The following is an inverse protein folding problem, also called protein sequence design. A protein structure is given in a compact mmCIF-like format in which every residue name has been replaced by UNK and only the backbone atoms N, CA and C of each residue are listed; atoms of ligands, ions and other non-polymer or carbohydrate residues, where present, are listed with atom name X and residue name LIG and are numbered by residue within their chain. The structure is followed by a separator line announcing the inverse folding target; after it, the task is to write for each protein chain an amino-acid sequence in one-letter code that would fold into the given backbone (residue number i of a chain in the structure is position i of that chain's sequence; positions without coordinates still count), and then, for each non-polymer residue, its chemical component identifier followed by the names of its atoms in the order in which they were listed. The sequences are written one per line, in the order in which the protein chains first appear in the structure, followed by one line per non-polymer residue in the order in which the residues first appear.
data_IF_865262621306
#
_entry.id   IF_865262621306
#
_cell.length_a   1.000
_cell.length_b   1.000
_cell.length_c   1.000
_cell.angle_alpha   90.00
_cell.angle_beta   90.00
_cell.angle_gamma   90.00
#
_symmetry.space_group_name_H-M   'P 1'
#
loop_
_entity.id
_entity.type
_entity.pdbx_description
1 polymer ?
#
# COMPACT_ATOMS: atom_id res chain seq x y z
N UNK A 1 14.13 -93.20 1.16
CA UNK A 1 14.07 -92.18 2.16
C UNK A 1 13.62 -90.60 2.05
N UNK A 2 12.41 -89.66 1.98
CA UNK A 2 11.34 -89.62 1.90
C UNK A 2 11.52 -88.04 0.99
N UNK A 3 10.70 -87.50 0.30
CA UNK A 3 9.12 -86.77 1.10
C UNK A 3 8.22 -85.88 -0.54
N UNK A 4 7.80 -86.08 -0.94
CA UNK A 4 6.64 -85.26 -1.48
C UNK A 4 6.57 -83.71 -2.09
N UNK A 5 5.95 -84.34 -3.77
CA UNK A 5 5.26 -82.73 -4.32
C UNK A 5 4.65 -82.06 -3.04
N UNK A 6 3.95 -80.98 -3.58
CA UNK A 6 2.99 -80.51 -4.03
C UNK A 6 3.06 -79.16 -4.71
N UNK A 7 1.93 -78.95 -5.84
CA UNK A 7 1.73 -77.82 -6.37
C UNK A 7 2.20 -76.57 -6.07
N UNK A 8 1.97 -75.18 -6.65
CA UNK A 8 1.32 -74.16 -6.56
C UNK A 8 1.82 -73.15 -7.54
N UNK A 9 1.09 -72.33 -8.59
CA UNK A 9 0.14 -71.09 -8.34
C UNK A 9 1.55 -70.43 -9.48
N UNK A 10 1.06 -70.10 -10.71
CA UNK A 10 0.97 -68.85 -11.47
C UNK A 10 0.28 -67.97 -10.82
N UNK A 11 1.52 -66.76 -10.41
CA UNK A 11 1.13 -65.70 -10.02
C UNK A 11 1.54 -64.15 -11.06
N UNK A 12 1.26 -63.94 -12.19
CA UNK A 12 0.97 -62.85 -12.38
C UNK A 12 1.51 -61.35 -11.46
N UNK A 13 2.65 -61.00 -12.12
CA UNK A 13 2.97 -59.49 -11.05
C UNK A 13 2.97 -58.43 -11.93
N UNK A 14 1.85 -58.36 -12.18
CA UNK A 14 1.04 -56.99 -12.56
C UNK A 14 2.25 -56.03 -11.85
N UNK A 15 2.32 -54.58 -12.61
CA UNK A 15 2.87 -53.82 -12.39
C UNK A 15 2.46 -52.88 -11.35
N UNK A 16 3.32 -52.23 -10.54
CA UNK A 16 3.28 -51.03 -9.57
C UNK A 16 4.04 -50.08 -9.89
N UNK A 17 3.84 -49.34 -10.82
CA UNK A 17 4.30 -47.97 -11.68
C UNK A 17 4.03 -47.15 -9.57
N UNK A 18 4.13 -46.98 -8.94
CA UNK A 18 3.90 -46.05 -7.71
C UNK A 18 4.29 -45.11 -8.19
N UNK A 19 3.10 -43.93 -9.07
CA UNK A 19 2.98 -42.77 -9.13
C UNK A 19 3.35 -41.84 -8.12
N UNK A 20 4.00 -41.00 -7.69
CA UNK A 20 3.98 -39.93 -6.94
C UNK A 20 3.69 -38.88 -7.28
N UNK A 21 2.15 -39.15 -7.07
CA UNK A 21 1.17 -37.53 -7.05
C UNK A 21 1.44 -36.86 -6.49
N UNK A 22 2.01 -35.84 -6.12
CA UNK A 22 2.60 -34.60 -5.46
C UNK A 22 1.49 -33.86 -5.71
N UNK A 23 0.44 -34.08 -4.62
CA UNK A 23 -0.63 -33.37 -4.23
C UNK A 23 -0.34 -31.76 -4.30
N UNK A 24 -0.15 -31.12 -5.04
CA UNK A 24 -0.10 -29.91 -4.82
C UNK A 24 -1.55 -29.75 -4.40
N UNK A 25 -1.36 -29.35 -2.88
CA UNK A 25 -2.84 -28.30 -2.55
C UNK A 25 -3.15 -26.96 -3.23
N UNK A 26 -4.41 -27.24 -3.59
CA UNK A 26 -4.64 -25.60 -4.78
C UNK A 26 -4.78 -24.68 -3.60
N UNK A 27 -3.83 -23.50 -4.13
CA UNK A 27 -3.68 -22.54 -2.94
C UNK A 27 -5.14 -21.52 -2.63
N UNK A 28 -5.89 -21.97 -3.74
CA UNK A 28 -7.44 -21.66 -3.28
C UNK A 28 -8.03 -22.46 -2.84
N UNK A 29 -7.96 -23.42 -1.84
CA UNK A 29 -8.00 -23.92 -0.42
C UNK A 29 -7.54 -23.03 0.60
N UNK A 30 -6.85 -22.31 0.57
CA UNK A 30 -6.33 -21.54 1.87
C UNK A 30 -7.12 -21.05 2.94
N UNK A 31 -7.29 -21.18 3.79
CA UNK A 31 -8.73 -20.29 5.04
C UNK A 31 -8.10 -19.63 5.18
N UNK A 32 -6.46 -19.48 6.01
CA UNK A 32 -6.00 -18.30 6.69
C UNK A 32 -6.17 -16.86 5.97
N UNK A 33 -5.99 -16.05 6.81
CA UNK A 33 -6.10 -15.10 6.63
C UNK A 33 -5.21 -14.67 6.03
N UNK A 34 -5.53 -13.39 4.98
CA UNK A 34 -4.60 -12.88 3.75
C UNK A 34 -3.32 -12.45 4.16
N UNK A 35 -3.64 -11.65 5.56
CA UNK A 35 -2.73 -10.54 5.91
C UNK A 35 -1.58 -11.74 7.17
N UNK A 36 -1.78 -12.94 6.83
CA UNK A 36 -0.76 -14.15 7.22
C UNK A 36 0.02 -14.45 6.21
N UNK A 37 -0.71 -14.86 5.06
CA UNK A 37 -0.44 -15.27 4.12
C UNK A 37 0.39 -14.18 3.34
N UNK A 38 0.36 -12.74 3.38
CA UNK A 38 1.06 -11.63 2.56
C UNK A 38 2.24 -11.45 4.00
N UNK A 39 2.42 -11.48 5.35
CA UNK A 39 3.00 -10.72 6.08
C UNK A 39 4.13 -12.02 5.98
N UNK A 40 4.00 -13.15 5.84
CA UNK A 40 5.10 -14.22 5.87
C UNK A 40 5.98 -13.94 4.40
N UNK A 41 5.74 -13.15 3.31
CA UNK A 41 6.66 -12.85 2.74
C UNK A 41 7.66 -11.72 2.79
N UNK A 42 8.74 -12.74 2.79
CA UNK A 42 9.77 -11.95 2.93
C UNK A 42 10.69 -11.02 1.80
N UNK A 43 10.52 -11.42 0.48
CA UNK A 43 10.39 -11.25 -0.99
C UNK A 43 9.80 -11.32 -2.10
N UNK A 44 10.04 -10.11 -2.91
CA UNK A 44 8.60 -10.04 -3.87
C UNK A 44 8.51 -10.62 -5.09
N UNK A 45 7.29 -11.22 -5.51
CA UNK A 45 7.28 -12.09 -6.72
C UNK A 45 8.23 -11.43 -7.71
N UNK A 46 8.80 -12.72 -8.07
CA UNK A 46 9.57 -12.81 -9.53
C UNK A 46 8.95 -12.57 -10.82
N UNK A 47 8.28 -11.23 -10.82
CA UNK A 47 7.34 -10.74 -11.83
C UNK A 47 7.48 -9.61 -12.29
N UNK A 48 6.64 -9.60 -13.72
CA UNK A 48 6.29 -8.37 -14.59
C UNK A 48 5.68 -7.59 -12.76
N UNK A 49 5.80 -6.23 -12.77
CA UNK A 49 5.18 -5.48 -12.03
C UNK A 49 3.97 -5.22 -12.43
N UNK A 50 3.13 -5.45 -11.53
CA UNK A 50 1.71 -4.75 -11.71
C UNK A 50 0.70 -5.00 -10.52
N UNK A 51 0.08 -3.80 -10.12
CA UNK A 51 -0.82 -3.24 -9.25
C UNK A 51 -1.99 -4.13 -9.48
N UNK A 52 -2.44 -4.93 -8.48
CA UNK A 52 -3.88 -5.83 -8.57
C UNK A 52 -4.89 -5.55 -8.11
N UNK A 53 -5.78 -4.98 -7.95
CA UNK A 53 -7.52 -4.85 -7.19
C UNK A 53 -6.97 -2.99 -6.45
N UNK A 54 -7.62 -2.91 -5.23
CA UNK A 54 -7.92 -1.86 -5.19
C UNK A 54 -7.24 -1.41 -3.82
N UNK A 55 -6.66 -0.32 -3.53
CA UNK A 55 -5.26 0.22 -2.52
C UNK A 55 -5.59 -0.66 -1.55
N UNK A 56 -6.44 -0.82 -0.76
CA UNK A 56 -7.54 -1.73 0.36
C UNK A 56 -7.82 -3.28 0.14
N UNK A 57 -7.71 -3.62 -0.86
CA UNK A 57 -8.37 -5.28 -1.54
C UNK A 57 -7.31 -5.25 -2.85
N UNK A 58 -6.14 -6.00 -2.61
CA UNK A 58 -4.89 -6.04 -3.62
C UNK A 58 -4.01 -6.50 -3.20
N UNK A 59 -2.93 -6.37 -4.34
CA UNK A 59 -1.66 -7.14 -4.07
C UNK A 59 -0.64 -6.38 -5.32
N UNK A 60 0.53 -6.68 -5.06
CA UNK A 60 1.61 -6.01 -6.11
C UNK A 60 2.61 -7.19 -6.43
N UNK A 61 2.46 -7.64 -7.71
CA UNK A 61 3.72 -8.35 -8.79
C UNK A 61 5.07 -7.56 -8.70
N UNK A 62 5.99 -8.05 -8.71
CA UNK A 62 7.17 -7.45 -9.16
C UNK A 62 7.35 -6.23 -8.60
N UNK A 63 7.07 -5.87 -7.38
CA UNK A 63 7.45 -4.81 -6.47
C UNK A 63 9.09 -4.67 -5.89
N UNK A 64 9.24 -3.76 -5.89
CA UNK A 64 10.36 -3.03 -5.71
C UNK A 64 10.88 -2.46 -4.57
N UNK A 65 11.86 -2.38 -3.78
CA UNK A 65 12.35 -2.31 -2.38
C UNK A 65 13.20 -0.48 -2.61
N UNK A 66 12.44 0.39 -1.93
CA UNK A 66 13.36 1.49 -2.38
C UNK A 66 14.19 1.74 -1.09
N UNK A 67 15.87 1.77 -1.31
CA UNK A 67 16.88 1.88 -0.63
C UNK A 67 16.78 2.20 0.93
N UNK A 68 17.02 1.30 1.91
CA UNK A 68 17.31 1.96 3.06
C UNK A 68 17.57 2.95 3.54
N UNK A 69 18.33 4.04 2.84
CA UNK A 69 19.06 5.06 2.81
C UNK A 69 18.95 5.61 1.90
N UNK A 70 19.07 6.84 1.68
CA UNK A 70 19.61 7.81 0.22
C UNK A 70 20.06 9.26 0.83
N UNK A 71 20.11 10.05 0.12
CA UNK A 71 20.66 11.14 0.62
C UNK A 71 20.19 11.77 1.18
N UNK A 72 18.79 11.84 0.64
CA UNK A 72 17.42 12.84 1.64
C UNK A 72 16.55 12.56 1.97
N UNK A 73 16.36 10.94 2.27
CA UNK A 73 15.93 10.22 2.98
C UNK A 73 16.29 8.64 3.79
N UNK A 74 15.89 8.69 4.96
CA UNK A 74 15.94 7.40 5.73
C UNK A 74 14.53 6.48 6.27
N UNK A 75 14.77 5.52 5.61
CA UNK A 75 13.32 4.35 5.93
C UNK A 75 13.61 3.71 7.31
N UNK A 76 11.78 3.64 7.88
CA UNK A 76 11.58 3.73 8.97
C UNK A 76 11.41 2.62 9.64
N UNK A 77 11.03 1.95 11.08
CA UNK A 77 10.69 0.58 10.93
C UNK A 77 11.09 -0.52 9.90
N UNK A 78 12.03 -0.91 9.99
CA UNK A 78 13.26 -1.63 8.70
C UNK A 78 12.30 -3.37 8.85
N UNK A 79 12.32 -3.72 10.65
CA UNK A 79 11.81 -5.14 10.85
C UNK A 79 10.54 -5.23 10.50
N UNK A 80 8.99 -4.46 9.93
CA UNK A 80 8.12 -4.41 9.44
C UNK A 80 8.63 -5.14 8.03
N UNK A 81 9.48 -4.66 7.55
CA UNK A 81 9.66 -5.16 5.83
C UNK A 81 8.83 -4.33 4.55
N UNK A 82 8.70 -3.18 5.01
CA UNK A 82 7.16 -2.35 4.42
C UNK A 82 7.74 -1.43 3.29
N UNK A 83 9.22 -1.39 2.87
CA UNK A 83 9.68 -0.37 1.54
C UNK A 83 9.85 -1.10 0.32
N UNK A 84 8.98 -1.52 0.21
CA UNK A 84 8.83 -2.31 -1.05
C UNK A 84 7.20 -1.01 -1.79
N UNK A 85 7.31 -0.80 -3.12
CA UNK A 85 6.35 -0.73 -4.05
C UNK A 85 6.36 -0.65 -5.29
N UNK A 86 5.59 -0.07 -6.04
CA UNK A 86 5.56 -0.47 -7.87
C UNK A 86 6.48 1.16 -7.87
N UNK A 87 7.47 0.91 -8.67
CA UNK A 87 8.63 1.67 -9.52
C UNK A 87 8.27 3.01 -9.58
N UNK A 88 6.78 3.27 -10.09
CA UNK A 88 6.43 4.71 -10.39
C UNK A 88 6.62 5.69 -8.63
N UNK A 89 6.01 4.65 -7.19
CA UNK A 89 6.26 5.14 -6.36
C UNK A 89 7.68 5.30 -5.43
N UNK A 90 8.12 4.31 -5.18
CA UNK A 90 10.03 4.82 -5.14
C UNK A 90 10.08 5.61 -5.91
N UNK A 91 10.00 5.94 -7.22
CA UNK A 91 10.83 6.84 -8.02
C UNK A 91 9.77 8.73 -7.67
N UNK A 92 9.00 8.70 -7.43
CA UNK A 92 8.02 9.73 -6.86
C UNK A 92 8.43 9.99 -5.85
N UNK A 93 8.71 8.69 -4.46
CA UNK A 93 9.61 9.50 -3.18
C UNK A 93 10.97 9.66 -3.29
N UNK A 94 12.11 9.46 -4.25
CA UNK A 94 13.10 9.77 -4.07
C UNK A 94 13.24 10.64 -4.93
N UNK A 95 12.38 11.34 -5.78
CA UNK A 95 12.35 12.55 -6.21
C UNK A 95 11.85 13.84 -5.79
N UNK A 96 10.86 13.55 -4.64
CA UNK A 96 9.98 14.42 -3.59
C UNK A 96 11.12 14.41 -2.41
N UNK A 97 11.86 14.09 -1.97
CA UNK A 97 13.29 14.05 -0.82
C UNK A 97 13.96 14.87 -1.43
N UNK A 98 14.70 14.87 -3.15
CA UNK A 98 15.14 15.90 -2.95
C UNK A 98 14.55 17.22 -3.22
N UNK A 99 13.20 17.24 -3.93
CA UNK A 99 12.95 18.84 -4.41
C UNK A 99 12.39 18.90 -2.59
N UNK A 100 11.69 18.68 -1.32
CA UNK A 100 11.54 18.52 -0.57
C UNK A 100 12.91 19.68 0.12
N UNK A 101 14.06 18.85 0.24
CA UNK A 101 15.20 19.47 0.48
C UNK A 101 15.31 20.86 -0.69
N UNK A 102 15.52 20.49 -1.15
CA UNK A 102 15.83 21.68 -2.34
C UNK A 102 15.36 22.68 -2.76
N UNK A 103 13.96 22.46 -2.42
CA UNK A 103 13.13 23.79 -3.00
C UNK A 103 12.24 24.77 -1.46
N UNK A 104 12.20 24.03 -0.57
CA UNK A 104 12.11 23.97 0.91
C UNK A 104 12.48 24.13 1.68
N UNK A 105 13.81 23.72 1.99
CA UNK A 105 14.71 23.36 3.11
C UNK A 105 14.11 22.39 3.99
N UNK A 106 13.83 21.14 3.68
CA UNK A 106 12.50 20.35 4.63
C UNK A 106 14.40 19.39 4.47
N UNK A 107 14.96 18.65 5.80
CA UNK A 107 16.03 18.08 6.15
C UNK A 107 16.20 17.14 5.29
N UNK A 108 15.14 16.35 5.21
CA UNK A 108 15.08 14.87 4.24
C UNK A 108 13.97 14.09 5.16
N UNK A 109 13.34 12.76 4.21
CA UNK A 109 12.26 12.40 5.22
C UNK A 109 12.78 10.72 5.58
N UNK A 110 12.13 11.31 6.91
CA UNK A 110 11.91 10.13 7.15
C UNK A 110 10.60 9.16 6.83
N UNK A 111 10.58 7.79 5.91
CA UNK A 111 9.80 7.49 4.97
C UNK A 111 9.21 6.19 5.79
N UNK A 112 7.90 5.94 6.30
CA UNK A 112 7.08 5.35 6.57
C UNK A 112 7.04 4.29 6.04
N UNK A 113 6.15 3.10 6.15
CA UNK A 113 5.00 1.70 5.32
C UNK A 113 4.88 2.34 4.07
N UNK A 114 5.21 1.35 2.79
CA UNK A 114 4.79 1.32 1.32
C UNK A 114 3.89 0.59 0.96
N UNK A 115 4.49 -0.49 1.46
CA UNK A 115 3.91 -1.63 1.23
C UNK A 115 4.47 -3.02 1.48
N UNK A 116 4.36 -4.31 1.97
CA UNK A 116 4.97 -5.78 1.85
C UNK A 116 5.58 -6.04 0.53
N UNK A 117 6.65 -6.57 0.33
CA UNK A 117 7.39 -7.35 -0.87
C UNK A 117 6.09 -7.62 -1.87
N UNK A 118 4.95 -8.56 -1.64
CA UNK A 118 3.96 -8.74 -2.48
C UNK A 118 2.52 -8.14 -1.98
N UNK A 119 2.72 -6.87 -1.74
CA UNK A 119 1.51 -5.94 -1.51
C UNK A 119 0.49 -6.90 -0.09
N UNK A 120 -0.70 -6.33 -0.65
CA UNK A 120 -1.67 -7.51 0.40
C UNK A 120 -1.79 -6.94 1.70
N UNK A 121 -3.25 -7.30 2.60
CA UNK A 121 -3.55 -7.33 3.51
C UNK A 121 -2.43 -7.49 4.50
N UNK A 122 -2.57 -6.46 5.64
CA UNK A 122 -1.42 -6.44 6.88
C UNK A 122 -1.48 -6.88 7.73
N UNK A 123 -0.07 -7.78 8.46
CA UNK A 123 -0.59 -8.00 9.79
C UNK A 123 -1.33 -6.97 11.17
N UNK A 124 -0.87 -5.76 10.78
CA UNK A 124 -1.36 -4.49 11.80
C UNK A 124 -0.99 -3.22 10.71
N UNK A 125 -1.81 -2.33 11.61
CA UNK A 125 -1.61 -0.80 11.10
C UNK A 125 -2.46 -0.62 9.91
N UNK A 126 -2.01 -0.67 8.94
CA UNK A 126 -2.99 -0.01 7.73
C UNK A 126 -3.81 -0.82 6.81
N UNK A 127 -5.05 -0.01 6.57
CA UNK A 127 -6.07 -0.72 5.61
C UNK A 127 -5.76 -0.98 4.10
N UNK A 128 -5.12 0.15 3.84
CA UNK A 128 -4.43 0.19 2.42
C UNK A 128 -3.10 -0.02 2.35
N UNK A 129 -1.94 0.24 1.72
CA UNK A 129 -1.27 -0.42 1.23
C UNK A 129 -0.68 -1.28 0.57
N UNK A 130 -1.70 -1.78 0.01
CA UNK A 130 -1.85 -3.41 -0.58
C UNK A 130 -1.16 -3.36 -2.12
N UNK A 131 -1.48 -2.35 -2.60
CA UNK A 131 -1.03 -2.48 -4.29
C UNK A 131 0.48 -1.52 -4.78
N UNK A 132 1.47 -1.59 -3.51
CA UNK A 132 2.15 -0.48 -3.57
C UNK A 132 2.17 0.53 -4.10
N UNK A 133 1.45 1.44 -4.02
CA UNK A 133 0.93 2.95 -4.67
C UNK A 133 0.63 4.18 -3.17
N UNK A 134 1.23 3.48 -2.03
CA UNK A 134 0.86 4.11 -0.81
C UNK A 134 2.11 4.11 0.15
N UNK A 135 2.40 5.64 -0.01
CA UNK A 135 3.76 5.57 1.17
C UNK A 135 3.17 6.54 2.46
N UNK A 136 3.92 6.59 3.45
CA UNK A 136 3.60 7.08 4.58
C UNK A 136 5.20 8.03 5.02
N UNK A 137 4.61 9.34 4.85
CA UNK A 137 6.11 10.21 5.39
C UNK A 137 5.68 11.13 6.75
N UNK A 138 6.60 10.97 7.47
CA UNK A 138 6.31 11.53 9.11
C UNK A 138 6.40 13.06 8.96
N UNK A 139 5.82 13.29 9.46
CA UNK A 139 6.03 15.10 10.07
C UNK A 139 7.54 15.40 11.05
N UNK A 140 8.33 14.19 11.69
CA UNK A 140 9.54 14.56 12.10
C UNK A 140 10.26 14.36 10.89
N UNK A 141 10.98 15.87 10.86
CA UNK A 141 12.25 15.74 10.08
C UNK A 141 13.21 14.70 9.96
N UNK A 142 14.22 14.49 9.49
CA UNK A 142 15.15 13.80 9.01
C UNK A 142 16.33 14.19 9.73
N UNK A 143 17.34 13.66 10.92
CA UNK A 143 18.54 13.89 11.53
C UNK A 143 19.37 14.18 10.53
N UNK A 144 20.29 15.09 11.08
CA UNK A 144 21.94 14.74 10.60
C UNK A 144 22.88 14.35 10.38
N UNK A 145 22.00 12.83 10.92
CA UNK A 145 23.38 11.29 11.22
C UNK A 145 22.34 10.69 10.17
N UNK A 146 23.19 9.54 10.24
CA UNK A 146 22.37 8.18 9.67
C UNK A 146 21.94 6.83 10.67
N UNK A 147 20.32 7.20 11.31
CA UNK A 147 19.90 6.50 12.40
C UNK A 147 20.53 4.82 12.11
N UNK A 148 20.89 4.19 12.94
CA UNK A 148 20.89 2.71 13.30
C UNK A 148 19.61 2.13 13.21
N UNK A 149 20.03 0.91 12.99
CA UNK A 149 18.52 -0.02 12.77
C UNK A 149 17.84 0.18 13.83
N UNK A 150 18.39 0.06 15.14
CA UNK A 150 17.53 0.35 16.32
C UNK A 150 17.12 1.88 16.62
N UNK A 151 18.03 2.84 16.06
CA UNK A 151 17.31 4.05 17.02
C UNK A 151 15.82 4.12 15.30
N UNK A 152 16.05 3.27 14.29
CA UNK A 152 14.73 3.71 13.62
C UNK A 152 13.42 2.92 14.06
N UNK A 153 13.71 1.85 14.75
CA UNK A 153 12.57 1.64 15.62
C UNK A 153 12.23 2.06 17.02
N UNK A 154 13.08 2.52 17.53
CA UNK A 154 12.87 3.24 18.68
C UNK A 154 12.08 4.74 18.69
N UNK A 155 12.54 5.48 17.47
CA UNK A 155 12.42 6.40 17.55
C UNK A 155 10.83 6.90 17.65
N UNK A 156 10.28 7.64 18.72
CA UNK A 156 8.86 7.73 18.54
C UNK A 156 8.20 8.31 17.62
N UNK A 157 7.08 8.31 17.43
CA UNK A 157 6.23 8.87 16.46
C UNK A 157 5.92 10.82 16.97
N UNK A 158 5.71 11.59 16.64
CA UNK A 158 5.58 12.91 17.24
C UNK A 158 4.40 13.62 16.47
N UNK A 159 3.04 13.43 17.21
CA UNK A 159 2.10 14.20 16.94
C UNK A 159 2.15 15.55 16.74
N UNK A 160 1.38 16.24 15.41
CA UNK A 160 1.23 17.50 15.30
C UNK A 160 0.25 18.15 15.63
N UNK A 161 -0.62 17.42 16.51
CA UNK A 161 -1.94 17.77 17.57
C UNK A 161 -1.50 17.97 18.73
N UNK A 162 -2.30 19.14 19.47
CA UNK A 162 -2.28 19.68 20.85
C UNK A 162 -3.63 18.08 21.76
N UNK A 163 -2.66 17.31 22.00
CA UNK A 163 -3.79 16.32 22.65
C UNK A 163 -4.32 16.40 23.47
N UNK A 164 -4.45 17.70 24.37
CA UNK A 164 -4.96 18.26 25.02
C UNK A 164 -6.26 18.82 24.89
N UNK A 165 -6.37 18.86 23.50
CA UNK A 165 -7.93 19.83 22.91
C UNK A 165 -8.17 18.99 21.36
N UNK A 166 -9.43 18.81 21.35
CA UNK A 166 -9.60 18.48 20.56
C UNK A 166 -9.66 19.28 19.06
N UNK A 167 -9.10 18.12 18.05
CA UNK A 167 -8.72 18.29 16.82
C UNK A 167 -8.07 19.51 16.37
N UNK A 168 -6.74 19.52 17.85
CA UNK A 168 -6.06 21.00 17.39
C UNK A 168 -4.88 20.86 16.85
N UNK A 169 -3.97 21.75 15.76
CA UNK A 169 -2.93 21.43 16.04
C UNK A 169 -2.26 21.94 16.78
N UNK A 170 -0.73 21.55 17.11
CA UNK A 170 -0.05 22.16 18.19
C UNK A 170 1.06 23.42 17.62
N UNK A 171 0.64 24.72 17.49
CA UNK A 171 1.76 25.57 16.87
C UNK A 171 2.82 25.67 17.48
N UNK A 172 3.62 25.07 18.02
CA UNK A 172 5.31 24.48 18.49
C UNK A 172 5.06 23.71 17.65
N UNK A 173 4.53 22.70 17.16
CA UNK A 173 5.02 21.98 16.34
C UNK A 173 4.69 21.99 15.10
N UNK A 174 3.55 23.03 14.56
CA UNK A 174 3.45 22.72 13.11
C UNK A 174 3.85 23.84 12.45
N UNK A 175 4.50 23.51 11.49
CA UNK A 175 5.63 24.99 10.84
C UNK A 175 5.28 25.18 9.41
N UNK A 176 5.20 26.38 8.70
CA UNK A 176 5.11 26.78 7.41
C UNK A 176 5.54 25.31 6.56
N UNK A 177 7.13 25.31 7.08
CA UNK A 177 7.98 24.14 5.84
C UNK A 177 6.94 22.73 6.32
N UNK A 178 6.40 22.61 7.39
CA UNK A 178 5.20 21.59 6.87
C UNK A 178 4.21 21.87 6.17
N UNK A 179 3.71 22.45 6.04
CA UNK A 179 2.74 22.97 5.30
C UNK A 179 3.27 22.67 3.64
N UNK A 180 4.04 23.55 3.77
CA UNK A 180 4.69 23.43 2.57
C UNK A 180 4.97 21.98 2.17
N UNK A 181 5.33 21.13 2.96
CA UNK A 181 5.89 19.41 2.79
C UNK A 181 4.55 18.87 2.24
N UNK A 182 3.36 19.48 2.87
CA UNK A 182 2.18 18.31 2.64
C UNK A 182 2.18 19.23 0.97
N UNK A 183 1.96 20.39 0.54
CA UNK A 183 1.45 20.93 -0.17
C UNK A 183 2.35 20.50 -1.72
N UNK A 184 3.47 20.38 -1.35
CA UNK A 184 4.59 19.88 -2.52
C UNK A 184 3.96 18.29 -2.78
N UNK A 185 3.75 17.81 -1.56
CA UNK A 185 3.40 16.13 -2.38
C UNK A 185 2.03 16.20 -2.95
N UNK A 186 1.29 16.74 -2.72
CA UNK A 186 0.21 17.02 -3.72
C UNK A 186 0.11 17.27 -4.80
N UNK A 187 1.24 18.30 -4.76
CA UNK A 187 1.48 18.83 -6.52
C UNK A 187 2.08 18.14 -7.54
N UNK A 188 2.34 16.53 -7.23
CA UNK A 188 2.74 15.82 -8.12
C UNK A 188 1.00 15.44 -9.16
N UNK A 189 1.58 15.28 -10.43
CA UNK A 189 0.73 14.91 -11.46
C UNK A 189 0.02 13.65 -11.15
N UNK A 190 1.30 12.71 -10.19
CA UNK A 190 0.67 11.62 -10.46
C UNK A 190 0.09 10.98 -8.74
N UNK A 191 0.15 11.97 -7.98
CA UNK A 191 -0.26 11.62 -6.50
C UNK A 191 -1.94 12.26 -6.44
N UNK A 192 -2.15 11.55 -6.01
CA UNK A 192 -4.13 11.55 -6.66
C UNK A 192 -4.97 11.94 -5.27
N UNK A 193 -4.16 11.95 -4.16
CA UNK A 193 -4.37 12.11 -2.60
C UNK A 193 -3.53 11.97 -1.70
N UNK A 194 -3.22 13.01 -0.76
CA UNK A 194 -2.19 13.20 0.64
C UNK A 194 -3.22 13.34 1.44
N UNK A 195 -3.39 11.93 2.36
CA UNK A 195 -4.21 11.83 3.11
C UNK A 195 -3.60 12.49 4.52
N UNK A 196 -4.22 13.14 5.62
CA UNK A 196 -3.67 14.09 6.80
C UNK A 196 -5.10 14.06 7.74
N UNK A 197 -4.73 13.98 9.31
CA UNK A 197 -5.64 14.46 10.21
C UNK A 197 -6.53 16.01 9.76
N UNK A 198 -7.81 15.38 10.49
CA UNK A 198 -8.83 16.65 9.94
C UNK A 198 -8.05 18.35 10.49
N UNK A 199 -7.50 18.30 11.76
CA UNK A 199 -7.02 19.49 12.35
C UNK A 199 -6.17 19.53 11.27
N UNK A 200 -4.51 19.37 10.84
CA UNK A 200 -4.16 19.64 10.00
C UNK A 200 -5.26 19.83 8.51
N UNK A 201 -5.47 19.38 8.14
CA UNK A 201 -6.51 19.52 6.76
C UNK A 201 -6.91 21.71 6.84
N UNK A 202 -7.47 21.22 8.45
CA UNK A 202 -8.18 22.91 8.75
C UNK A 202 -7.00 24.00 8.69
N UNK A 203 -5.83 23.11 9.50
CA UNK A 203 -5.03 24.77 9.84
C UNK A 203 -4.18 24.82 8.29
N UNK A 204 -4.35 24.00 7.05
CA UNK A 204 -3.93 24.13 6.10
C UNK A 204 -5.00 24.88 5.00
N UNK A 205 -6.06 24.98 5.35
CA UNK A 205 -7.30 26.01 4.91
C UNK A 205 -7.39 27.21 5.01
N UNK A 206 -7.18 27.26 6.31
CA UNK A 206 -6.76 28.66 7.28
C UNK A 206 -5.30 29.63 6.78
N UNK A 207 -4.35 28.73 6.56
CA UNK A 207 -3.26 29.36 6.43
C UNK A 207 -2.54 29.61 5.66
N UNK A 208 -2.55 28.51 4.73
CA UNK A 208 -1.91 28.11 3.26
C UNK A 208 -2.72 29.24 2.15
N UNK A 209 -1.62 30.05 1.43
CA UNK A 209 -1.58 31.36 0.73
C UNK A 209 -0.88 31.26 -0.23
N UNK A 210 -0.26 29.84 -0.99
CA UNK A 210 0.03 29.66 -1.91
C UNK A 210 -1.12 29.25 -3.36
N UNK A 211 -0.56 28.31 -3.91
CA UNK A 211 -1.46 27.67 -4.80
C UNK A 211 -2.25 26.66 -4.05
N UNK A 212 -3.71 27.01 -4.31
CA UNK A 212 -4.68 25.95 -3.90
C UNK A 212 -5.02 24.94 -4.57
N UNK A 213 -4.72 24.60 -5.84
CA UNK A 213 -4.65 24.23 -7.10
C UNK A 213 -4.95 22.46 -6.55
N UNK A 214 -3.59 22.24 -5.78
CA UNK A 214 -3.71 20.86 -4.97
C UNK A 214 -4.21 20.61 -3.87
N UNK A 215 -4.70 21.44 -3.29
CA UNK A 215 -5.47 21.52 -1.96
C UNK A 215 -6.49 20.67 -2.17
N UNK A 216 -7.32 20.45 -3.00
CA UNK A 216 -8.40 19.61 -3.17
C UNK A 216 -7.96 18.12 -2.56
N UNK A 217 -6.81 17.94 -3.47
CA UNK A 217 -5.91 16.26 -2.97
C UNK A 217 -5.82 15.99 -1.64
N UNK A 218 -5.35 16.86 -0.89
CA UNK A 218 -4.99 16.91 0.62
C UNK A 218 -6.93 16.53 1.24
N UNK A 219 -6.67 15.16 1.83
CA UNK A 219 -7.69 14.48 2.24
C UNK A 219 -7.97 14.29 3.71
N UNK A 220 -9.25 14.57 4.36
CA UNK A 220 -9.08 14.44 6.32
C UNK A 220 -9.18 12.61 6.23
N UNK A 221 -8.47 12.44 7.15
CA UNK A 221 -9.06 11.26 7.59
C UNK A 221 -8.17 10.99 8.79
N UNK A 222 -9.56 9.76 9.72
CA UNK A 222 -8.85 9.35 10.93
C UNK A 222 -7.05 9.35 11.54
N UNK A 223 -6.76 9.73 12.66
CA UNK A 223 -5.27 9.15 12.82
C UNK A 223 -4.49 10.73 11.86
N UNK A 224 -3.31 9.89 11.00
CA UNK A 224 -2.44 10.45 10.67
C UNK A 224 -1.85 12.38 11.15
N UNK A 225 -1.73 12.16 12.11
CA UNK A 225 -1.26 13.58 13.41
C UNK A 225 -0.04 13.25 13.51
N UNK A 226 0.72 11.99 12.41
CA UNK A 226 2.06 11.96 13.02
C UNK A 226 3.17 11.89 11.52
N UNK A 227 2.76 11.28 10.53
CA UNK A 227 2.48 10.92 9.33
C UNK A 227 1.36 11.75 8.11
N UNK A 228 1.96 11.63 7.31
CA UNK A 228 0.69 11.81 6.02
C UNK A 228 0.98 10.79 4.62
N UNK A 229 -0.19 10.92 4.25
CA UNK A 229 0.35 9.31 3.15
C UNK A 229 -0.03 9.89 2.03
N UNK A 230 0.51 9.54 1.06
CA UNK A 230 0.47 9.74 -0.07
C UNK A 230 -0.04 8.77 -1.15
N UNK A 231 -0.58 9.09 -1.80
CA UNK A 231 -1.45 7.83 -2.71
C UNK A 231 -1.18 8.96 -4.17
N UNK A 232 -0.52 7.68 -5.18
CA UNK A 232 -0.66 7.82 -6.65
C UNK A 232 -1.59 7.14 -7.44
N UNK A 233 -1.78 7.53 -8.93
CA UNK A 233 -2.97 6.70 -9.41
C UNK A 233 -2.32 5.32 -9.68
N UNK A 234 -3.42 4.71 -10.28
CA UNK A 234 -3.02 3.79 -11.06
C UNK A 234 -2.16 3.96 -12.14
N UNK A 235 -0.99 3.05 -12.20
CA UNK A 235 -0.20 3.14 -13.85
C UNK A 235 -1.00 3.08 -14.96
N UNK A 236 -0.64 3.91 -15.83
CA UNK A 236 -0.85 3.83 -17.18
C UNK A 236 -0.89 2.21 -17.67
N UNK A 237 -2.17 1.62 -18.54
CA UNK A 237 -2.20 0.14 -19.08
C UNK A 237 -2.58 -0.77 -17.79
N UNK A 238 -2.20 -0.44 -16.59
CA UNK A 238 -2.25 -1.38 -15.55
C UNK A 238 -3.75 -1.97 -15.63
N UNK A 239 -4.62 -2.75 -16.48
CA UNK A 239 -5.78 -3.35 -16.18
C UNK A 239 -6.12 -3.94 -15.33
N UNK A 240 -5.46 -4.54 -14.23
CA UNK A 240 -5.23 -4.94 -13.18
C UNK A 240 -6.00 -3.85 -11.91
N UNK A 241 -5.32 -3.04 -12.21
CA UNK A 241 -5.50 -2.23 -11.31
C UNK A 241 -6.70 -0.81 -11.14
N UNK A 242 -7.57 -0.91 -9.54
CA UNK A 242 -8.67 -0.87 -9.47
C UNK A 242 -8.31 0.95 -9.17
N UNK A 243 -8.78 2.04 -9.88
CA UNK A 243 -8.64 3.35 -9.04
C UNK A 243 -9.73 3.47 -8.22
N UNK A 244 -9.38 4.48 -7.87
CA UNK A 244 -10.55 5.21 -7.04
C UNK A 244 -11.52 6.39 -7.75
N UNK A 245 -12.38 6.66 -6.61
CA UNK A 245 -13.17 7.94 -7.18
C UNK A 245 -12.47 9.15 -7.47
N UNK A 246 -12.69 9.67 -7.92
CA UNK A 246 -11.84 11.14 -8.22
C UNK A 246 -12.35 12.02 -7.36
N UNK A 247 -11.58 12.93 -6.95
CA UNK A 247 -11.44 13.74 -6.02
C UNK A 247 -12.42 15.16 -6.33
N UNK A 248 -13.19 15.17 -5.40
CA UNK A 248 -14.74 16.23 -5.91
C UNK A 248 -13.67 17.83 -6.25
N UNK A 249 -14.28 18.52 -6.63
CA UNK A 249 -13.62 19.98 -7.57
C UNK A 249 -13.84 20.67 -6.12
N UNK A 250 -12.74 21.87 -6.09
CA UNK A 250 -12.44 22.75 -4.79
C UNK A 250 -11.43 22.25 -3.97
N UNK A 251 -11.63 23.13 -2.92
CA UNK A 251 -10.38 22.88 -2.20
C UNK A 251 -10.34 21.71 -1.22
N UNK A 252 -11.82 21.61 -0.77
CA UNK A 252 -12.61 21.00 0.17
C UNK A 252 -12.18 21.40 1.73
N UNK A 253 -12.41 22.71 1.36
CA UNK A 253 -12.47 23.32 2.99
C UNK A 253 -14.03 24.11 3.15
N UNK A 254 -14.58 23.33 3.14
CA UNK A 254 -16.15 23.55 2.86
C UNK A 254 -16.63 22.61 3.81
N UNK A 255 -18.28 22.44 3.65
CA UNK A 255 -19.10 21.64 4.67
C UNK A 255 -18.50 20.24 5.19
N UNK A 256 -17.71 19.43 3.67
CA UNK A 256 -16.73 18.01 3.62
C UNK A 256 -15.97 18.37 4.74
N UNK A 257 -15.27 18.91 5.09
CA UNK A 257 -14.72 19.64 6.20
C UNK A 257 -15.26 19.56 7.51
N UNK A 258 -15.85 20.83 7.01
CA UNK A 258 -16.73 20.81 8.92
C UNK A 258 -17.33 19.92 9.55
N UNK A 259 -18.22 18.66 8.88
CA UNK A 259 -18.08 17.43 9.37
C UNK A 259 -17.59 16.66 10.34
N UNK A 260 -16.16 16.86 9.51
CA UNK A 260 -15.17 16.10 11.00
C UNK A 260 -14.88 16.81 12.02
N UNK A 261 -15.69 18.26 12.22
CA UNK A 261 -15.69 18.90 13.61
C UNK A 261 -16.90 18.71 14.24
N UNK A 262 -17.96 18.00 13.88
CA UNK A 262 -19.13 17.52 14.41
C UNK A 262 -18.78 16.17 15.34
N UNK A 263 -19.94 15.51 15.93
CA UNK A 263 -19.89 14.55 17.17
C UNK A 263 -19.80 12.94 16.47
N UNK A 264 -20.69 13.48 15.08
CA UNK A 264 -21.10 12.29 14.19
C UNK A 264 -19.80 11.71 13.80
N UNK A 265 -18.86 11.97 13.15
CA UNK A 265 -17.89 11.32 12.50
C UNK A 265 -16.89 10.15 13.97
N UNK A 266 -17.07 10.87 15.39
CA UNK A 266 -16.43 10.08 16.13
C UNK A 266 -17.97 9.09 17.21
N UNK A 267 -18.87 9.36 17.07
CA UNK A 267 -19.64 8.03 17.44
C UNK A 267 -19.36 6.84 17.32
N UNK A 268 -19.67 6.30 18.56
CA UNK A 268 -19.28 4.79 18.38
C UNK A 268 -20.22 4.32 18.06
N UNK A 269 -20.25 3.39 17.15
CA UNK A 269 -21.08 2.51 16.50
C UNK A 269 -22.76 1.53 17.63
N UNK A 270 -23.61 2.32 17.22
CA UNK A 270 -24.67 1.83 18.40
C UNK A 270 -24.82 0.40 18.13
N UNK A 271 -25.06 -0.28 18.91
CA UNK A 271 -25.10 -2.13 19.02
C UNK A 271 -26.93 -1.90 18.32
N UNK A 272 -26.92 -2.95 17.53
CA UNK A 272 -28.14 -3.08 17.08
C UNK A 272 -28.65 -4.18 17.84
N UNK A 273 -29.80 -3.51 18.70
CA UNK A 273 -30.42 -4.51 19.58
C UNK A 273 -30.98 -5.61 19.57
N UNK A 274 -30.71 -6.26 17.98
CA UNK A 274 -31.04 -7.36 17.53
C UNK A 274 -30.30 -8.42 17.34
N UNK A 275 -28.65 -7.77 16.74
CA UNK A 275 -27.64 -8.30 16.25
C UNK A 275 -26.92 -9.55 16.92
N UNK A 276 -27.77 -10.60 15.79
CA UNK A 276 -26.82 -11.95 16.19
C UNK A 276 -25.08 -11.79 16.22
N UNK A 277 -24.28 -12.88 16.91
CA UNK A 277 -22.82 -12.76 17.02
C UNK A 277 -22.70 -12.81 15.56
N UNK A 278 -22.20 -11.69 15.06
CA UNK A 278 -21.26 -11.55 13.36
C UNK A 278 -20.27 -12.39 13.98
N UNK A 279 -19.62 -13.76 13.23
CA UNK A 279 -18.58 -14.43 13.36
C UNK A 279 -17.48 -13.65 12.81
N UNK A 280 -16.30 -13.73 13.09
CA UNK A 280 -15.54 -12.66 12.54
C UNK A 280 -14.74 -12.89 11.06
N UNK A 281 -15.50 -12.63 10.24
CA UNK A 281 -15.02 -12.73 8.72
C UNK A 281 -13.46 -11.89 8.73
N UNK A 282 -12.34 -12.55 8.63
CA UNK A 282 -11.56 -11.95 8.08
C UNK A 282 -10.72 -12.08 6.66
N UNK A 283 -10.07 -11.33 5.90
CA UNK A 283 -9.83 -10.95 4.54
C UNK A 283 -9.19 -12.49 4.35
N UNK A 284 -9.69 -13.15 3.39
CA UNK A 284 -8.79 -14.85 2.66
C UNK A 284 -8.60 -14.12 1.56
N UNK A 285 -7.73 -15.21 0.64
CA UNK A 285 -6.84 -15.10 -0.26
C UNK A 285 -8.25 -15.48 -1.57
N UNK A 286 -9.38 -15.70 -1.21
CA UNK A 286 -10.51 -15.88 -2.17
C UNK A 286 -11.19 -14.34 -2.35
N UNK A 287 -11.16 -13.81 -1.05
CA UNK A 287 -11.50 -12.65 -1.13
C UNK A 287 -10.66 -10.99 -1.98
N UNK A 288 -9.73 -11.61 -2.57
CA UNK A 288 -8.82 -10.54 -3.23
C UNK A 288 -8.98 -10.92 -4.60
N UNK A 289 -8.21 -10.24 -5.94
CA UNK A 289 -8.06 -10.26 -7.05
C UNK A 289 -7.59 -12.15 -7.21
N UNK A 290 -8.27 -12.62 -8.43
CA UNK A 290 -7.81 -13.82 -8.39
C UNK A 290 -5.92 -13.91 -9.01
N UNK A 291 -5.81 -13.00 -9.52
CA UNK A 291 -3.90 -12.31 -9.89
C UNK A 291 -3.34 -12.85 -8.33
N UNK A 292 -3.54 -12.60 -7.15
CA UNK A 292 -2.90 -12.24 -6.15
C UNK A 292 -2.59 -13.96 -5.70
N UNK A 293 -3.42 -14.77 -5.62
CA UNK A 293 -2.77 -16.07 -5.69
C UNK A 293 -1.34 -16.48 -6.30
N UNK A 294 -1.65 -16.48 -7.74
CA UNK A 294 -0.40 -16.17 -8.61
C UNK A 294 0.91 -15.60 -7.79
N UNK A 295 0.33 -14.20 -7.37
CA UNK A 295 1.35 -13.10 -6.86
C UNK A 295 2.06 -13.86 -5.51
N UNK A 296 1.57 -14.64 -5.00
CA UNK A 296 1.95 -15.76 -3.52
C UNK A 296 2.53 -16.58 -4.00
N UNK A 297 2.37 -17.55 -5.09
CA UNK A 297 2.85 -18.63 -5.83
C UNK A 297 3.77 -18.40 -5.76
N UNK A 298 4.63 -17.22 -6.35
CA UNK A 298 5.33 -17.23 -7.26
C UNK A 298 7.11 -17.51 -6.69
N UNK A 299 8.60 -17.50 -7.49
CA UNK A 299 9.19 -17.60 -7.27
C UNK A 299 9.17 -16.25 -6.59
N UNK A 300 10.61 -15.93 -5.39
CA UNK A 300 11.47 -14.53 -5.35
C UNK A 300 12.73 -14.40 -5.89
N UNK A 301 12.86 -13.26 -6.30
CA UNK A 301 14.43 -12.94 -6.30
C UNK A 301 15.55 -13.73 -5.10
N UNK A 302 16.63 -13.82 -5.99
CA UNK A 302 18.14 -14.77 -4.65
C UNK A 302 18.01 -13.58 -3.62
N UNK A 303 17.91 -12.47 -3.77
CA UNK A 303 18.29 -11.24 -2.43
C UNK A 303 17.29 -10.14 -2.56
N UNK A 304 17.26 -9.18 -1.39
CA UNK A 304 17.08 -8.21 -1.52
C UNK A 304 17.48 -6.87 -2.21
N UNK A 305 18.66 -7.13 -2.41
CA UNK A 305 19.80 -6.27 -3.28
C UNK A 305 19.21 -6.54 -4.86
N UNK A 306 18.80 -7.66 -5.21
CA UNK A 306 18.38 -8.06 -6.48
C UNK A 306 17.36 -6.77 -7.21
N UNK A 307 16.32 -6.95 -5.96
CA UNK A 307 15.02 -6.04 -6.58
C UNK A 307 15.03 -4.67 -5.47
N UNK A 308 15.96 -4.11 -4.86
CA UNK A 308 15.91 -3.04 -4.76
C UNK A 308 16.44 -1.96 -5.50
N UNK A 309 15.08 -0.92 -5.73
CA UNK A 309 15.21 -0.03 -6.77
C UNK A 309 17.01 0.96 -6.73
N UNK A 310 16.96 1.13 -8.17
CA UNK A 310 18.78 1.63 -8.54
C UNK A 310 18.16 3.16 -9.13
N UNK A 311 18.35 4.07 -8.50
CA UNK A 311 17.66 5.22 -9.11
C UNK A 311 18.23 5.83 -10.73
N UNK A 312 18.07 6.36 -11.54
CA UNK A 312 18.43 7.21 -12.64
C UNK A 312 18.77 5.94 -13.85
N UNK A 313 18.02 5.52 -14.35
CA UNK A 313 17.87 4.65 -15.64
C UNK A 313 18.89 3.37 -15.21
N UNK A 314 19.75 3.43 -14.30
CA UNK A 314 20.40 1.91 -13.47
C UNK A 314 19.26 0.88 -14.05
N UNK A 315 19.24 0.00 -14.64
CA UNK A 315 18.70 -1.01 -14.93
C UNK A 315 19.55 -2.16 -13.01
N UNK A 316 18.14 -1.77 -12.47
CA UNK A 316 17.65 -3.17 -11.72
C UNK A 316 17.32 -4.14 -12.86
N UNK A 317 17.89 -5.33 -12.15
CA UNK A 317 17.13 -6.58 -12.76
C UNK A 317 15.43 -6.52 -12.56
N UNK A 318 15.62 -5.65 -11.60
CA UNK A 318 13.90 -5.81 -11.38
C UNK A 318 12.80 -5.05 -12.84
N UNK A 319 13.77 -3.98 -13.25
CA UNK A 319 13.06 -3.11 -14.28
C UNK A 319 13.24 -4.62 -15.83
N UNK A 320 13.97 -5.32 -15.92
CA UNK A 320 14.19 -6.67 -17.00
C UNK A 320 12.61 -7.48 -16.94
N UNK A 321 11.92 -7.15 -15.50
CA UNK A 321 11.02 -8.02 -16.12
C UNK A 321 9.83 -7.18 -16.63
N UNK A 322 10.33 -5.89 -16.96
CA UNK A 322 8.96 -5.17 -17.17
C UNK A 322 8.92 -4.88 -19.12
N UNK A 323 10.28 -5.35 -19.51
CA UNK A 323 10.35 -5.01 -21.14
C UNK A 323 9.69 -6.36 -22.01
N UNK A 324 9.08 -6.89 -21.46
CA UNK A 324 8.26 -7.96 -22.15
C UNK A 324 6.72 -7.77 -22.91
N UNK A 325 6.38 -6.62 -23.01
CA UNK A 325 5.04 -6.34 -22.86
C UNK A 325 4.95 -5.47 -24.13
N UNK A 326 5.60 -4.78 -24.93
CA UNK A 326 5.80 -4.21 -26.37
C UNK A 326 4.75 -4.86 -27.53
N UNK A 327 4.65 -5.84 -27.10
CA UNK A 327 4.66 -7.03 -28.40
C UNK A 327 3.07 -7.40 -28.29
N UNK A 328 2.35 -7.38 -27.30
CA UNK A 328 1.07 -8.21 -27.69
C UNK A 328 -0.34 -7.37 -27.77
N UNK A 329 0.12 -6.55 -27.39
CA UNK A 329 -0.75 -4.84 -27.09
C UNK A 329 -1.77 -4.56 -28.33
N UNK A 330 -1.63 -4.92 -29.60
CA UNK A 330 -2.65 -4.41 -30.36
C UNK A 330 -3.39 -5.05 -31.12
N UNK A 331 -4.33 -6.72 -30.41
CA UNK A 331 -5.51 -7.33 -30.94
C UNK A 331 -6.19 -7.19 -29.78
N UNK A 332 -6.67 -6.91 -29.04
CA UNK A 332 -7.97 -6.55 -28.35
C UNK A 332 -8.45 -5.11 -27.60
N UNK A 333 -9.52 -4.55 -28.24
CA UNK A 333 -9.94 -3.75 -27.64
C UNK A 333 -11.06 -2.37 -28.57
N UNK A 334 -11.17 -2.98 -29.53
CA UNK A 334 -12.32 -2.30 -30.47
C UNK A 334 -13.98 -2.64 -29.54
N UNK A 335 -14.54 -2.07 -28.66
CA UNK A 335 -15.74 -1.87 -28.36
C UNK A 335 -16.13 -1.44 -27.18
N UNK A 336 -16.90 -0.27 -27.47
CA UNK A 336 -17.92 0.15 -26.88
C UNK A 336 -17.88 1.44 -25.96
N UNK A 337 -18.14 2.17 -27.04
CA UNK A 337 -18.55 3.61 -26.57
C UNK A 337 -20.03 4.04 -26.18
N UNK A 338 -21.02 4.24 -25.47
CA UNK A 338 -22.09 5.12 -25.24
C UNK A 338 -22.67 5.23 -23.80
N UNK A 339 -22.46 6.29 -23.29
CA UNK A 339 -23.20 6.99 -22.35
C UNK A 339 -24.41 6.53 -21.22
N UNK A 340 -24.11 7.28 -20.38
CA UNK A 340 -25.54 8.01 -19.79
C UNK A 340 -25.02 8.05 -17.84
N UNK A 341 -25.33 9.46 -17.75
CA UNK A 341 -25.58 9.46 -16.59
C UNK A 341 -25.21 9.33 -15.02
N UNK A 342 -24.46 10.49 -14.40
CA UNK A 342 -24.29 10.94 -13.19
C UNK A 342 -25.37 10.60 -12.24
N UNK A 343 -25.05 10.72 -11.11
CA UNK A 343 -25.51 11.11 -9.72
C UNK A 343 -24.34 11.84 -8.70
N UNK A 344 -24.31 13.19 -8.48
CA UNK A 344 -22.93 13.26 -7.61
C UNK A 344 -23.49 13.11 -6.01
N UNK A 345 -23.11 11.92 -5.75
CA UNK A 345 -23.04 11.53 -4.56
C UNK A 345 -21.77 11.34 -3.95
N UNK A 346 -21.46 12.36 -3.05
CA UNK A 346 -20.39 12.45 -2.75
C UNK A 346 -19.99 11.52 -1.67
N UNK A 347 -18.84 10.82 -1.74
CA UNK A 347 -19.08 9.16 -0.84
C UNK A 347 -19.17 10.23 0.88
N UNK A 348 -19.81 9.75 1.25
CA UNK A 348 -20.15 9.99 2.85
C UNK A 348 -18.66 9.32 3.46
N UNK A 349 -17.77 10.03 4.14
CA UNK A 349 -16.51 9.41 5.04
C UNK A 349 -17.69 8.26 6.06
N UNK A 350 -16.71 6.98 5.17
CA UNK A 350 -17.60 5.76 6.58
C UNK A 350 -17.17 6.33 8.19
N UNK A 351 -18.09 6.05 8.74
CA UNK A 351 -17.74 6.07 10.57
C UNK A 351 -16.34 5.46 10.79
N UNK A 352 -15.79 5.48 11.99
CA UNK A 352 -14.69 5.16 12.35
C UNK A 352 -14.87 3.43 12.27
N UNK A 353 -13.47 2.96 11.49
CA UNK A 353 -13.84 1.60 11.92
C UNK A 353 -13.48 1.30 13.15
N UNK A 354 -14.21 0.06 13.65
CA UNK A 354 -13.70 -0.65 14.80
C UNK A 354 -12.16 -1.09 15.18
N UNK A 355 -11.39 -0.47 15.48
CA UNK A 355 -9.72 -0.98 15.76
C UNK A 355 -10.26 -2.20 16.59
#
# INVERSE_FOLDING_TARGET
MPAHLPLSRLKTSLAAALALATLASPLAAEERPARELFGAQRLPAKMVTSPYGSYARGCIAGAVAIPTDGPTWQAMRLSRNRRWGHPAMIALIERFSQDARSKIGWPGLLLGDISQPRGGPMLNGHASHQVGLDADIWFTPMPDHRMSAAEREALPFTSMLDKSKFLTVDPRRWTETRARLVMMAASYPEVERVFVNPAIKKKLCETWRGDRSALGKVRPIYGHDEHFHIRIKCPEGAAGCKPQAKVPPGDGCDASLAWWFTKEPWAKPKPKKDAKPVKPHFVTLSDLPKACSAVLASDSPASEAEATYRGNGGTSTALAFSAGADDAGLAAGMAMDAAVGLPAIVPIPIPRPIQ
#
